data_IF_952877852898
#
_entry.id   IF_952877852898
#
_cell.length_a   1.000
_cell.length_b   1.000
_cell.length_c   1.000
_cell.angle_alpha   90.00
_cell.angle_beta   90.00
_cell.angle_gamma   90.00
#
_symmetry.space_group_name_H-M   'P 1'
#
loop_
_entity.id
_entity.type
_entity.pdbx_description
1 polymer ?
#
# COMPACT_ATOMS: atom_id res chain seq x y z
N UNK A 1 -6.39 -3.60 -41.84
CA UNK A 1 -6.48 -2.99 -40.55
C UNK A 1 -6.60 -3.94 -39.62
N UNK A 2 -6.63 -5.41 -39.35
CA UNK A 2 -6.41 -5.86 -38.23
C UNK A 2 -5.64 -5.69 -37.01
N UNK A 3 -4.25 -5.70 -37.37
CA UNK A 3 -3.80 -5.57 -36.76
C UNK A 3 -3.26 -4.12 -35.62
N UNK A 4 -4.44 -3.13 -36.31
CA UNK A 4 -4.33 -1.88 -35.20
C UNK A 4 -5.46 -1.83 -34.17
N UNK A 5 -6.52 -2.57 -34.44
CA UNK A 5 -7.29 -3.14 -33.43
C UNK A 5 -7.22 -4.34 -32.65
N UNK A 6 -6.33 -5.50 -32.58
CA UNK A 6 -5.19 -6.41 -31.73
C UNK A 6 -5.17 -5.67 -30.77
N UNK A 7 -3.66 -4.52 -31.52
CA UNK A 7 -2.74 -3.75 -30.30
C UNK A 7 -3.54 -2.70 -29.86
N UNK A 8 -5.19 -2.50 -29.94
CA UNK A 8 -5.64 -1.28 -29.60
C UNK A 8 -7.12 -2.57 -28.09
N UNK A 9 -6.74 -3.74 -28.67
CA UNK A 9 -7.26 -4.70 -27.27
C UNK A 9 -6.55 -5.31 -26.44
N UNK A 10 -5.40 -5.34 -26.91
CA UNK A 10 -4.00 -5.18 -25.94
C UNK A 10 -4.02 -4.02 -25.25
N UNK A 11 -3.82 -2.85 -25.62
CA UNK A 11 -3.60 -1.70 -24.65
C UNK A 11 -4.66 -1.41 -23.84
N UNK A 12 -5.84 -1.93 -24.30
CA UNK A 12 -7.02 -1.69 -23.22
C UNK A 12 -7.27 -2.67 -22.41
N UNK A 13 -6.65 -3.78 -22.62
CA UNK A 13 -6.58 -4.83 -21.45
C UNK A 13 -5.64 -4.97 -20.52
N UNK A 14 -4.43 -3.92 -21.26
CA UNK A 14 -3.63 -3.95 -19.61
C UNK A 14 -3.93 -3.32 -18.85
N UNK A 15 -4.58 -4.13 -17.82
CA UNK A 15 -5.22 -3.35 -16.33
C UNK A 15 -4.33 -3.81 -14.99
N UNK A 16 -3.11 -3.77 -15.00
CA UNK A 16 -1.95 -4.07 -14.03
C UNK A 16 -0.66 -3.39 -14.08
N UNK A 17 -0.38 -2.61 -13.21
CA UNK A 17 0.66 -2.17 -12.92
C UNK A 17 1.50 -3.94 -12.89
N UNK A 18 2.70 -4.29 -13.49
CA UNK A 18 3.17 -4.91 -13.13
C UNK A 18 3.47 -5.53 -11.72
N UNK A 19 3.74 -7.24 -11.29
CA UNK A 19 3.82 -7.30 -9.84
C UNK A 19 5.18 -7.27 -9.46
N UNK A 20 5.92 -6.76 -10.07
CA UNK A 20 7.23 -5.83 -9.46
C UNK A 20 6.51 -4.78 -9.46
N UNK A 21 5.96 -4.01 -10.13
CA UNK A 21 5.78 -2.64 -9.64
C UNK A 21 5.03 -2.42 -8.23
N UNK A 22 3.98 -3.32 -8.57
CA UNK A 22 3.27 -3.71 -7.75
C UNK A 22 4.21 -3.45 -6.12
N UNK A 23 4.92 -4.70 -5.75
CA UNK A 23 5.86 -4.72 -5.04
C UNK A 23 6.46 -3.75 -4.89
N UNK A 24 7.41 -2.54 -5.73
CA UNK A 24 7.98 -1.62 -5.78
C UNK A 24 7.18 -0.79 -4.86
N UNK A 25 6.20 -0.44 -5.37
CA UNK A 25 4.99 0.53 -4.44
C UNK A 25 4.72 0.23 -3.37
N UNK A 26 4.51 -1.18 -2.97
CA UNK A 26 4.07 -1.43 -1.04
C UNK A 26 5.59 -1.28 -0.90
N UNK A 27 6.68 -1.62 -1.57
CA UNK A 27 8.05 -1.50 -0.11
C UNK A 27 8.29 0.19 -0.18
N UNK A 28 7.80 0.81 -0.96
CA UNK A 28 8.10 2.42 -0.79
C UNK A 28 7.47 2.97 0.41
N UNK A 29 5.93 2.38 0.40
CA UNK A 29 4.69 2.90 1.10
C UNK A 29 5.39 2.15 2.28
N UNK A 30 6.00 0.95 2.60
CA UNK A 30 6.37 0.90 4.03
C UNK A 30 7.30 1.45 4.13
N UNK A 31 8.55 1.60 3.82
CA UNK A 31 9.29 2.28 4.12
C UNK A 31 9.11 3.56 4.59
N UNK A 32 8.42 4.49 3.64
CA UNK A 32 7.78 6.24 3.61
C UNK A 32 6.93 6.13 4.86
N UNK A 33 5.86 5.36 5.14
CA UNK A 33 4.94 5.43 5.92
C UNK A 33 5.33 5.23 7.49
N UNK A 34 6.81 4.70 7.49
CA UNK A 34 7.08 4.69 8.82
C UNK A 34 8.04 3.39 9.07
N UNK A 35 8.23 2.30 8.52
CA UNK A 35 9.40 0.97 7.57
C UNK A 35 8.54 0.00 8.76
N UNK A 36 10.08 -0.89 9.23
CA UNK A 36 10.23 -1.74 9.86
C UNK A 36 10.23 -1.75 10.90
N UNK A 37 9.54 -1.96 12.31
CA UNK A 37 10.01 -1.82 13.73
C UNK A 37 10.30 -3.00 14.15
N UNK A 38 11.60 -2.82 14.78
CA UNK A 38 11.64 -4.57 15.47
C UNK A 38 10.44 -4.45 17.26
N UNK A 39 9.99 -5.55 17.20
CA UNK A 39 8.86 -5.60 18.19
C UNK A 39 9.44 -7.26 18.75
N UNK A 40 9.54 -7.14 20.04
CA UNK A 40 9.97 -8.43 20.52
C UNK A 40 10.69 -9.55 19.63
N UNK A 41 12.28 -9.24 19.31
CA UNK A 41 12.94 -10.07 18.22
C UNK A 41 12.55 -10.40 16.81
N UNK A 42 10.94 -9.32 16.94
CA UNK A 42 10.41 -9.89 15.46
C UNK A 42 10.21 -8.45 14.66
N UNK A 43 10.33 -8.79 13.15
CA UNK A 43 10.03 -7.51 12.70
C UNK A 43 8.23 -6.82 12.26
N UNK A 44 7.72 -6.06 12.82
CA UNK A 44 6.61 -5.67 11.56
C UNK A 44 6.43 -4.67 11.35
N UNK A 45 5.36 -4.36 10.16
CA UNK A 45 5.41 -3.32 9.30
C UNK A 45 4.44 -2.34 10.26
N UNK A 46 4.95 -1.35 10.55
CA UNK A 46 4.15 -0.03 10.64
C UNK A 46 3.90 0.87 10.25
N UNK A 47 2.86 1.19 9.22
CA UNK A 47 2.98 2.13 8.49
C UNK A 47 1.92 3.36 8.60
N UNK A 48 2.11 4.24 8.65
CA UNK A 48 0.89 5.66 9.01
C UNK A 48 0.61 6.48 7.84
N UNK A 49 -0.82 6.39 7.52
CA UNK A 49 -1.02 7.10 6.75
C UNK A 49 -2.16 8.33 7.15
N UNK A 50 -2.02 9.75 6.18
CA UNK A 50 -3.51 10.53 6.50
C UNK A 50 -4.51 9.69 5.43
N UNK A 51 -4.46 8.83 4.52
CA UNK A 51 -5.55 8.64 3.78
C UNK A 51 -5.74 7.14 4.03
N UNK A 52 -7.57 7.00 4.10
CA UNK A 52 -7.94 5.36 4.73
C UNK A 52 -7.59 4.45 3.46
N UNK A 53 -7.61 5.53 1.73
CA UNK A 53 -7.68 4.83 0.97
C UNK A 53 -6.32 4.04 0.24
N UNK A 54 -5.10 4.35 0.99
CA UNK A 54 -3.54 4.37 0.81
C UNK A 54 -3.58 3.00 2.13
N UNK A 55 -4.32 3.12 3.24
CA UNK A 55 -4.23 2.47 4.05
C UNK A 55 -4.56 1.00 3.71
N UNK A 56 -5.90 0.56 3.12
CA UNK A 56 -6.61 -0.29 2.88
C UNK A 56 -5.45 -1.18 1.46
N UNK A 57 -5.36 -0.05 1.03
CA UNK A 57 -4.59 -0.81 -0.48
C UNK A 57 -3.30 -1.15 -0.34
N UNK A 58 -2.62 -0.67 0.35
CA UNK A 58 -1.41 -1.59 1.43
C UNK A 58 -1.72 -3.11 1.77
N UNK A 59 -2.69 -2.72 3.09
CA UNK A 59 -3.52 -4.38 3.53
C UNK A 59 -3.91 -5.28 2.78
N UNK A 60 -4.60 -4.61 1.63
CA UNK A 60 -4.47 -5.76 0.45
C UNK A 60 -3.43 -5.91 -0.38
N UNK A 61 -2.64 -5.69 -0.33
CA UNK A 61 -1.44 -5.56 -1.46
C UNK A 61 -0.60 -6.81 -0.40
N UNK A 62 -0.56 -6.29 1.24
CA UNK A 62 0.13 -7.23 1.92
C UNK A 62 -0.54 -8.76 1.84
N UNK A 63 -1.55 -9.08 1.92
CA UNK A 63 -2.43 -10.13 1.47
C UNK A 63 -2.29 -10.95 0.65
N UNK A 64 -2.57 -10.00 -0.56
CA UNK A 64 -2.72 -11.01 -1.86
C UNK A 64 -1.32 -10.56 -2.47
N UNK A 65 -0.29 -10.12 -2.64
CA UNK A 65 1.11 -10.15 -3.11
C UNK A 65 2.02 -10.93 -2.15
N UNK A 66 1.79 -11.04 -0.95
CA UNK A 66 2.69 -11.22 0.51
C UNK A 66 2.06 -12.08 1.03
N UNK A 67 1.11 -12.45 1.17
CA UNK A 67 0.44 -13.35 2.25
C UNK A 67 0.34 -12.71 3.37
N UNK A 68 0.85 -12.30 3.73
CA UNK A 68 0.73 -11.09 5.23
C UNK A 68 -0.56 -10.59 5.53
N UNK A 69 -1.64 -11.29 6.46
CA UNK A 69 -2.66 -10.27 7.32
C UNK A 69 -1.64 -8.95 7.59
N UNK A 70 -2.51 -7.87 7.24
CA UNK A 70 -2.47 -6.84 8.13
C UNK A 70 -3.82 -6.03 8.62
N UNK A 71 -3.58 -5.34 9.65
CA UNK A 71 -5.15 -4.65 10.33
C UNK A 71 -4.74 -2.82 9.73
N UNK A 72 -5.93 -2.00 9.80
CA UNK A 72 -5.85 -0.88 9.77
C UNK A 72 -6.57 0.03 10.68
N UNK A 73 -5.93 0.71 11.97
CA UNK A 73 -6.21 1.31 13.27
C UNK A 73 -6.61 2.70 12.85
N UNK A 74 -7.38 3.41 12.90
CA UNK A 74 -7.73 4.51 13.12
C UNK A 74 -7.72 5.50 13.96
N UNK A 75 -6.30 6.30 14.17
CA UNK A 75 -6.10 7.23 15.42
C UNK A 75 -5.84 8.85 15.01
N UNK A 76 -6.38 9.55 16.03
CA UNK A 76 -5.94 10.69 15.83
C UNK A 76 -5.14 11.46 16.11
N UNK A 77 -4.08 11.96 15.64
CA UNK A 77 -2.76 12.21 16.03
C UNK A 77 -2.79 13.89 16.78
N UNK A 78 -2.25 14.46 17.65
CA UNK A 78 -1.73 15.68 18.21
C UNK A 78 -0.57 16.34 17.40
N UNK A 79 -1.01 17.29 17.01
CA UNK A 79 0.62 18.27 16.50
C UNK A 79 0.08 19.14 16.68
N UNK A 80 1.50 20.51 16.27
CA UNK A 80 1.36 21.65 16.57
C UNK A 80 0.46 22.42 15.73
N UNK A 81 0.14 21.46 14.99
CA UNK A 81 -1.03 23.33 14.22
C UNK A 81 -2.82 22.81 14.15
N UNK A 82 -2.55 21.03 15.09
CA UNK A 82 -3.99 20.63 15.77
C UNK A 82 -4.14 19.40 15.51
N UNK A 83 -5.11 18.68 15.92
CA UNK A 83 -5.27 17.26 15.42
C UNK A 83 -5.23 16.56 14.09
N UNK A 84 -4.51 15.50 13.33
CA UNK A 84 -4.82 15.32 12.34
C UNK A 84 -5.11 13.74 12.70
N UNK A 85 -6.28 13.20 11.47
CA UNK A 85 -6.38 11.43 11.15
C UNK A 85 -5.41 11.20 11.09
N UNK A 86 -5.25 9.85 11.05
CA UNK A 86 -4.07 8.65 10.68
C UNK A 86 -4.51 7.33 10.72
N UNK A 87 -4.44 6.68 10.04
CA UNK A 87 -4.35 5.11 9.49
C UNK A 87 -3.38 4.51 9.79
N UNK A 88 -3.31 3.96 10.74
CA UNK A 88 -1.71 2.96 10.60
C UNK A 88 -2.13 1.50 10.42
N UNK A 89 -1.38 1.09 9.68
CA UNK A 89 -1.17 -0.61 8.72
C UNK A 89 -0.36 -1.10 9.56
N UNK A 90 -0.88 -2.27 10.26
CA UNK A 90 0.60 -3.55 11.50
C UNK A 90 -0.17 -4.53 10.85
#
# INVERSE_FOLDING_TARGET
MALLDDVKSELAAFEGDSPAAIKAQAAAMIRFGGGLRPVQNTYVIQAVFTSLDVAEWLKNTLRNTFGHEAEVNHLTRQTPNGPVETYVVL
#
